data_IF_245384463013
#
_entry.id   IF_245384463013
#
_cell.length_a   1.000
_cell.length_b   1.000
_cell.length_c   1.000
_cell.angle_alpha   90.00
_cell.angle_beta   90.00
_cell.angle_gamma   90.00
#
_symmetry.space_group_name_H-M   'P 1'
#
loop_
_entity.id
_entity.type
_entity.pdbx_description
1 polymer ?
#
# COMPACT_ATOMS: atom_id res chain seq x y z
N UNK A 1 -13.95 -14.70 -3.38
CA UNK A 1 -12.71 -14.20 -2.56
C UNK A 1 -11.93 -13.58 -2.69
N UNK A 2 -12.06 -12.63 -2.26
CA UNK A 2 -11.49 -10.98 -2.69
C UNK A 2 -9.72 -11.47 -2.97
N UNK A 3 -9.45 -11.20 -4.48
CA UNK A 3 -7.51 -10.90 -4.36
C UNK A 3 -7.00 -9.81 -3.51
N UNK A 4 -5.81 -10.60 -2.78
CA UNK A 4 -5.18 -9.38 -2.11
C UNK A 4 -4.23 -8.75 -2.74
N UNK A 5 -4.13 -8.43 -4.18
CA UNK A 5 -3.75 -7.48 -5.23
C UNK A 5 -5.00 -6.41 -5.68
N UNK A 6 -5.97 -7.34 -5.61
CA UNK A 6 -7.44 -5.83 -6.09
C UNK A 6 -7.85 -5.60 -4.37
N UNK A 7 -7.26 -5.80 -3.22
CA UNK A 7 -7.41 -5.19 -2.09
C UNK A 7 -6.20 -4.40 -1.46
N UNK A 8 -5.22 -5.07 -2.03
CA UNK A 8 -4.20 -3.82 -2.00
C UNK A 8 -4.14 -2.51 -3.00
N UNK A 9 -4.60 -2.88 -3.82
CA UNK A 9 -5.12 -1.79 -4.72
C UNK A 9 -6.19 -0.60 -4.21
N UNK A 10 -7.64 -0.92 -3.75
CA UNK A 10 -8.18 -0.65 -3.38
C UNK A 10 -7.83 0.01 -2.04
N UNK A 11 -7.10 -0.85 -1.48
CA UNK A 11 -6.39 0.14 -0.07
C UNK A 11 -5.67 1.64 -0.25
N UNK A 12 -5.04 0.96 -1.72
CA UNK A 12 -3.86 2.03 -1.85
C UNK A 12 -4.72 3.42 -2.52
N UNK A 13 -5.68 3.52 -3.29
CA UNK A 13 -6.68 3.79 -3.59
C UNK A 13 -7.80 5.06 -2.79
N UNK A 14 -7.91 4.33 -2.06
CA UNK A 14 -9.15 4.82 -0.49
C UNK A 14 -8.28 5.67 -0.03
N UNK A 15 -6.66 5.64 0.19
CA UNK A 15 -5.56 5.79 1.11
C UNK A 15 -5.86 5.32 2.13
N UNK A 16 -6.47 4.15 2.16
CA UNK A 16 -6.13 3.13 3.48
C UNK A 16 -5.62 2.58 3.81
N UNK A 17 -4.58 2.49 2.64
CA UNK A 17 -3.43 2.11 2.92
C UNK A 17 -2.18 2.92 3.90
N UNK A 18 -2.08 4.22 3.52
CA UNK A 18 -1.68 5.18 4.17
C UNK A 18 -1.49 5.61 5.51
N UNK A 19 -3.14 5.16 5.93
CA UNK A 19 -3.73 5.37 6.99
C UNK A 19 -3.51 4.00 8.18
N UNK A 20 -2.85 2.98 7.83
CA UNK A 20 -2.18 1.62 8.05
C UNK A 20 -0.49 1.95 8.20
N UNK A 21 -0.34 2.71 7.50
CA UNK A 21 1.19 2.91 7.70
C UNK A 21 1.17 3.69 9.25
N UNK A 22 0.77 4.94 8.83
CA UNK A 22 0.31 5.94 9.77
C UNK A 22 -0.20 5.27 11.75
N UNK A 23 -0.87 4.27 11.77
CA UNK A 23 -1.20 3.54 12.81
C UNK A 23 -0.35 2.95 12.99
N UNK A 24 0.41 2.19 12.26
CA UNK A 24 1.42 1.11 12.98
C UNK A 24 2.44 2.26 13.44
N UNK A 25 2.57 3.21 12.54
CA UNK A 25 4.22 4.00 12.93
C UNK A 25 3.72 4.65 14.49
N UNK A 26 2.45 5.35 14.56
CA UNK A 26 1.78 5.26 15.91
C UNK A 26 2.37 4.09 17.00
N UNK A 27 1.99 3.50 16.59
CA UNK A 27 1.72 2.17 17.69
C UNK A 27 3.17 1.73 17.83
N UNK A 28 4.23 1.65 17.06
CA UNK A 28 5.33 0.96 17.41
C UNK A 28 6.45 2.68 18.30
N UNK A 29 6.13 3.97 17.74
CA UNK A 29 6.97 4.98 18.68
C UNK A 29 5.88 5.36 19.82
N UNK A 30 4.72 4.49 19.98
CA UNK A 30 4.12 4.80 21.21
C UNK A 30 4.85 5.03 22.54
N UNK A 31 5.09 5.71 23.55
CA UNK A 31 5.81 5.79 24.71
C UNK A 31 5.29 4.31 25.46
N UNK A 32 5.77 3.39 25.69
CA UNK A 32 5.10 2.60 27.13
C UNK A 32 6.16 3.18 27.74
N UNK A 33 4.38 3.39 28.63
CA UNK A 33 4.82 3.93 30.71
C UNK A 33 4.99 2.56 31.15
N UNK A 34 6.25 2.03 30.72
CA UNK A 34 6.40 0.92 31.94
C UNK A 34 7.45 1.95 33.39
N UNK A 35 6.39 1.49 34.30
CA UNK A 35 6.80 1.83 35.26
C UNK A 35 8.36 1.19 35.88
N UNK A 36 8.76 2.00 35.61
CA UNK A 36 10.74 1.65 36.04
C UNK A 36 10.94 1.47 36.93
N UNK A 37 10.48 0.60 37.98
CA UNK A 37 10.26 0.48 39.23
C UNK A 37 12.06 -0.39 39.22
N UNK A 38 12.83 0.34 39.75
CA UNK A 38 14.36 -0.42 40.39
C UNK A 38 15.43 -0.95 39.24
N UNK A 39 15.57 -0.30 38.05
CA UNK A 39 16.63 -0.72 37.07
C UNK A 39 17.02 0.52 35.99
N UNK A 40 18.33 0.65 36.61
CA UNK A 40 19.59 1.92 36.21
C UNK A 40 19.55 1.64 34.59
N UNK A 41 19.29 2.94 34.52
CA UNK A 41 19.19 2.28 32.82
C UNK A 41 20.37 3.11 32.30
N UNK A 42 20.71 2.17 31.36
CA UNK A 42 21.80 2.35 30.21
C UNK A 42 21.56 3.40 29.92
N UNK A 43 22.10 4.47 29.95
CA UNK A 43 21.94 5.56 28.90
C UNK A 43 22.53 5.47 27.48
N UNK A 44 21.85 4.69 26.40
CA UNK A 44 21.97 5.36 25.23
C UNK A 44 22.41 6.64 24.93
N UNK A 45 23.66 6.93 24.79
CA UNK A 45 23.75 8.48 23.75
C UNK A 45 22.88 9.13 22.74
N UNK A 46 21.90 7.92 22.14
CA UNK A 46 21.21 7.97 20.81
C UNK A 46 20.11 8.97 21.50
N UNK A 47 20.15 10.17 20.27
CA UNK A 47 19.01 11.40 20.77
C UNK A 47 17.22 10.60 20.24
N UNK A 48 16.50 11.25 21.46
CA UNK A 48 15.13 10.49 20.73
C UNK A 48 14.77 10.81 19.53
N UNK A 49 15.10 11.82 18.34
CA UNK A 49 15.38 11.40 17.19
C UNK A 49 15.81 10.16 16.74
N UNK A 50 17.21 9.76 16.54
CA UNK A 50 17.51 8.40 16.16
C UNK A 50 17.36 7.63 17.15
N UNK A 51 16.47 7.66 18.24
CA UNK A 51 16.25 6.29 18.24
C UNK A 51 14.71 5.52 18.06
N UNK A 52 13.62 7.12 17.59
CA UNK A 52 12.51 6.82 16.76
C UNK A 52 12.69 6.32 15.36
N UNK A 53 14.01 6.43 14.71
CA UNK A 53 14.04 6.46 13.47
C UNK A 53 14.66 4.72 13.18
N UNK A 54 15.48 4.15 14.30
CA UNK A 54 15.93 3.12 14.51
C UNK A 54 14.76 1.93 14.49
N UNK A 55 13.86 2.71 15.63
CA UNK A 55 12.24 1.92 16.14
C UNK A 55 11.72 1.23 14.57
N UNK A 56 11.20 2.24 13.81
CA UNK A 56 10.55 2.85 12.17
C UNK A 56 10.81 1.71 11.17
N UNK A 57 12.81 1.46 11.02
CA UNK A 57 13.43 1.21 10.14
C UNK A 57 13.36 0.28 10.64
N UNK A 58 13.27 -0.37 12.03
CA UNK A 58 13.55 -2.35 12.49
C UNK A 58 12.02 -2.71 12.08
N UNK A 59 11.15 -1.90 12.50
CA UNK A 59 9.22 -2.64 12.70
C UNK A 59 9.63 -3.54 10.85
N UNK A 60 10.06 -4.42 10.35
CA UNK A 60 9.38 -5.11 9.24
C UNK A 60 8.46 -5.30 8.16
N UNK A 61 7.09 -4.81 9.26
CA UNK A 61 5.75 -4.83 8.95
C UNK A 61 5.28 -3.98 8.46
N UNK A 62 6.19 -2.61 8.73
CA UNK A 62 5.85 -1.21 8.46
C UNK A 62 6.53 -0.87 7.02
N UNK A 63 8.27 -1.40 7.21
CA UNK A 63 8.68 -1.72 5.73
C UNK A 63 8.26 -1.72 4.56
N UNK A 64 7.48 -3.11 5.41
CA UNK A 64 6.68 -4.14 4.07
C UNK A 64 5.67 -3.23 3.76
N UNK A 65 4.96 -2.48 4.22
CA UNK A 65 4.04 -1.12 3.68
C UNK A 65 4.07 0.06 2.99
N UNK A 66 5.14 0.09 3.57
CA UNK A 66 6.27 1.54 3.00
C UNK A 66 7.06 1.03 1.27
N UNK A 67 7.22 0.28 0.99
CA UNK A 67 7.72 -0.90 -0.27
C UNK A 67 6.81 -0.52 -1.01
N UNK A 68 5.44 -1.21 -0.09
CA UNK A 68 4.04 -1.58 -1.19
C UNK A 68 3.48 -0.39 -1.75
N UNK A 69 3.45 0.63 -1.07
CA UNK A 69 2.84 2.16 -1.38
C UNK A 69 3.84 2.56 -2.39
N UNK A 70 5.07 2.37 -1.89
CA UNK A 70 6.45 3.11 -3.43
C UNK A 70 6.25 2.62 -4.41
N UNK A 71 6.16 1.23 -4.43
CA UNK A 71 6.00 0.51 -5.96
C UNK A 71 4.72 0.87 -6.53
N UNK A 72 3.72 0.93 -5.92
CA UNK A 72 1.83 1.63 -6.33
C UNK A 72 1.92 3.22 -6.62
N UNK A 73 3.26 4.27 -5.93
CA UNK A 73 3.16 5.35 -6.33
C UNK A 73 4.25 5.30 -7.56
N UNK A 74 5.30 4.49 -7.73
CA UNK A 74 5.66 4.56 -9.24
C UNK A 74 5.09 3.78 -10.28
N UNK A 75 4.73 2.96 -9.93
CA UNK A 75 3.31 2.15 -10.87
C UNK A 75 2.37 3.04 -11.40
N UNK A 76 1.93 3.87 -10.20
CA UNK A 76 0.75 4.76 -11.26
C UNK A 76 1.51 5.54 -11.74
N UNK A 77 2.57 6.30 -12.07
CA UNK A 77 3.44 7.30 -12.56
C UNK A 77 3.72 6.68 -13.76
N UNK A 78 4.19 5.48 -13.65
CA UNK A 78 4.49 5.06 -15.59
C UNK A 78 3.37 4.15 -16.26
N UNK A 79 2.11 4.19 -15.48
CA UNK A 79 1.08 4.36 -16.49
C UNK A 79 0.00 5.49 -16.56
N UNK A 80 0.69 6.48 -16.34
CA UNK A 80 0.30 8.13 -16.81
C UNK A 80 -0.18 7.88 -17.76
N UNK A 81 -1.34 8.52 -17.78
CA UNK A 81 -2.00 8.50 -19.28
C UNK A 81 -2.69 7.20 -19.93
N UNK A 82 -2.68 6.47 -19.38
CA UNK A 82 -2.97 4.81 -20.08
C UNK A 82 -4.70 4.63 -19.54
N UNK A 83 -4.86 4.06 -20.31
CA UNK A 83 -6.73 3.26 -20.28
C UNK A 83 -6.73 2.63 -18.85
N UNK A 84 -5.42 1.96 -18.52
CA UNK A 84 -5.27 0.74 -17.42
C UNK A 84 -5.54 1.93 -16.49
N UNK A 85 -4.56 3.05 -15.67
CA UNK A 85 -5.08 3.87 -15.36
C UNK A 85 -5.89 4.11 -14.47
N UNK A 86 -7.16 4.97 -15.47
CA UNK A 86 -8.26 5.24 -15.60
C UNK A 86 -9.23 4.09 -15.40
N UNK A 87 -9.28 2.66 -15.91
CA UNK A 87 -10.12 2.02 -15.44
C UNK A 87 -9.64 1.10 -13.74
N UNK A 88 -8.13 1.77 -13.59
CA UNK A 88 -8.02 0.84 -11.55
C UNK A 88 -8.74 2.10 -10.73
N UNK A 89 -8.31 3.87 -11.57
CA UNK A 89 -9.08 4.56 -10.81
C UNK A 89 -10.66 4.61 -10.79
N UNK A 90 -10.75 4.44 -11.59
CA UNK A 90 -13.03 4.22 -11.62
C UNK A 90 -13.19 3.00 -10.83
N UNK A 91 -12.42 1.72 -11.07
CA UNK A 91 -12.75 0.59 -10.43
C UNK A 91 -12.88 0.81 -8.80
N UNK A 92 -11.06 1.16 -8.36
CA UNK A 92 -10.84 1.24 -7.04
C UNK A 92 -11.13 2.37 -5.95
N UNK A 93 -10.77 3.55 -6.42
CA UNK A 93 -11.31 4.18 -5.75
C UNK A 93 -12.60 5.22 -5.92
N UNK A 94 -13.63 4.98 -6.84
CA UNK A 94 -14.67 5.72 -7.40
C UNK A 94 -15.73 3.99 -7.28
N UNK A 95 -15.40 3.08 -6.91
CA UNK A 95 -16.25 1.87 -6.33
C UNK A 95 -17.14 1.57 -7.82
N UNK A 96 -16.84 1.80 -8.91
CA UNK A 96 -17.61 1.27 -10.11
C UNK A 96 -17.98 -0.20 -10.34
N UNK A 97 -19.25 -0.46 -10.88
CA UNK A 97 -18.99 -1.67 -11.39
C UNK A 97 -18.65 -1.80 -12.76
N UNK A 98 -18.45 -2.82 -13.50
CA UNK A 98 -17.28 -3.27 -14.76
C UNK A 98 -18.53 -2.56 -15.90
N UNK A 99 -19.88 -2.62 -15.75
CA UNK A 99 -20.32 -1.75 -17.01
C UNK A 99 -19.94 -0.54 -17.44
N UNK A 100 -20.07 0.51 -15.44
CA UNK A 100 -20.40 1.72 -15.61
C UNK A 100 -18.04 2.18 -15.92
N UNK A 101 -17.55 1.23 -15.22
CA UNK A 101 -16.14 1.59 -15.98
C UNK A 101 -16.06 1.62 -17.41
N UNK A 102 -16.35 0.85 -17.78
CA UNK A 102 -16.31 0.60 -19.11
C UNK A 102 -16.66 1.83 -20.09
N UNK A 103 -18.28 2.23 -19.43
CA UNK A 103 -18.62 3.52 -19.90
C UNK A 103 -17.79 4.92 -19.70
N UNK A 104 -17.34 5.39 -18.56
CA UNK A 104 -16.47 5.93 -18.05
C UNK A 104 -14.94 6.35 -18.83
N UNK A 105 -14.53 4.75 -18.89
CA UNK A 105 -13.74 5.08 -20.01
C UNK A 105 -13.68 4.79 -21.51
N UNK A 106 -14.69 5.08 -22.16
CA UNK A 106 -15.02 5.15 -23.42
C UNK A 106 -14.78 3.67 -24.10
N UNK A 107 -14.78 2.38 -23.63
CA UNK A 107 -14.56 0.78 -23.92
C UNK A 107 -15.84 -0.45 -23.67
N UNK A 108 -16.12 -1.33 -23.87
CA UNK A 108 -16.98 -2.40 -23.52
C UNK A 108 -16.52 -2.94 -22.27
N UNK A 109 -17.48 -3.27 -21.40
CA UNK A 109 -16.85 -4.07 -20.02
C UNK A 109 -16.15 -4.92 -20.73
N UNK A 110 -16.21 -5.99 -21.32
CA UNK A 110 -15.39 -7.08 -21.81
C UNK A 110 -13.88 -6.37 -22.10
N UNK A 111 -13.56 -5.25 -22.70
CA UNK A 111 -12.32 -5.12 -22.87
C UNK A 111 -12.01 -4.43 -21.79
N UNK A 112 -12.51 -3.52 -21.15
CA UNK A 112 -11.99 -3.25 -19.97
C UNK A 112 -11.98 -3.97 -18.82
N UNK A 113 -12.37 -4.84 -18.64
CA UNK A 113 -11.92 -6.14 -17.83
C UNK A 113 -10.93 -7.31 -18.13
N UNK A 114 -10.87 -6.98 -19.71
CA UNK A 114 -9.52 -7.54 -20.36
C UNK A 114 -8.15 -7.16 -20.16
N UNK A 115 -8.07 -5.57 -20.35
CA UNK A 115 -7.14 -5.09 -20.18
C UNK A 115 -6.97 -4.88 -18.42
N UNK A 116 -7.16 -4.70 -17.63
CA UNK A 116 -7.35 -4.61 -16.15
C UNK A 116 -6.83 -6.60 -15.61
N UNK A 117 -7.53 -7.54 -16.09
CA UNK A 117 -6.92 -8.38 -16.06
C UNK A 117 -5.73 -8.78 -16.51
N UNK A 118 -5.06 -8.35 -17.82
CA UNK A 118 -3.62 -8.53 -18.39
C UNK A 118 -2.82 -7.65 -17.34
N UNK A 119 -2.78 -6.52 -16.95
CA UNK A 119 -2.59 -5.57 -16.00
C UNK A 119 -2.56 -6.49 -14.70
N UNK A 120 -3.32 -7.00 -14.16
CA UNK A 120 -3.09 -7.55 -12.73
C UNK A 120 -2.02 -8.65 -13.37
N UNK A 121 -2.31 -9.91 -14.05
CA UNK A 121 -1.32 -10.70 -14.45
C UNK A 121 0.10 -9.99 -14.34
N UNK A 122 0.42 -9.07 -15.36
CA UNK A 122 1.82 -8.64 -15.05
C UNK A 122 2.21 -7.90 -13.80
N UNK A 123 1.38 -7.36 -13.01
CA UNK A 123 2.20 -7.33 -11.59
C UNK A 123 2.04 -8.16 -10.94
N UNK A 124 1.38 -9.07 -10.71
CA UNK A 124 1.55 -10.33 -10.39
C UNK A 124 2.49 -11.51 -10.59
N UNK A 125 3.35 -11.59 -11.84
CA UNK A 125 3.97 -12.08 -12.42
C UNK A 125 5.36 -11.44 -12.47
N UNK A 126 5.37 -10.22 -12.44
CA UNK A 126 6.53 -9.56 -12.03
C UNK A 126 6.83 -8.80 -11.12
N UNK A 127 6.30 -7.88 -10.59
CA UNK A 127 6.49 -7.31 -8.69
C UNK A 127 6.45 -8.08 -7.66
N UNK A 128 4.84 -8.77 -7.94
CA UNK A 128 4.39 -9.30 -6.34
C UNK A 128 4.38 -11.32 -6.80
N UNK A 129 5.49 -11.48 -7.33
CA UNK A 129 5.25 -13.09 -7.48
C UNK A 129 5.83 -13.59 -6.04
N UNK A 130 6.73 -12.93 -5.55
CA UNK A 130 7.12 -13.77 -4.28
C UNK A 130 6.33 -12.82 -3.12
N UNK A 131 5.78 -11.90 -3.22
CA UNK A 131 5.71 -11.30 -2.03
C UNK A 131 4.37 -10.96 -1.75
N UNK A 132 3.13 -12.10 -2.66
CA UNK A 132 1.22 -12.12 -2.66
C UNK A 132 1.20 -13.60 -2.40
N UNK A 133 1.99 -14.55 -1.86
CA UNK A 133 2.24 -15.46 -1.76
C UNK A 133 1.07 -15.97 -0.56
#
# INVERSE_FOLDING_TARGET
MADKLDMLLSDYMTGMLQVKINSRERWITREKHEERIGSGGSSSNTAPQERNFLIKEGDKELQKMLDRKQTLDELMDVIQGTKVKEIVIARFKYRLSWCKVGQRVFLDEDAARKQYAGFKKTLRDGLWRDTLD
#
